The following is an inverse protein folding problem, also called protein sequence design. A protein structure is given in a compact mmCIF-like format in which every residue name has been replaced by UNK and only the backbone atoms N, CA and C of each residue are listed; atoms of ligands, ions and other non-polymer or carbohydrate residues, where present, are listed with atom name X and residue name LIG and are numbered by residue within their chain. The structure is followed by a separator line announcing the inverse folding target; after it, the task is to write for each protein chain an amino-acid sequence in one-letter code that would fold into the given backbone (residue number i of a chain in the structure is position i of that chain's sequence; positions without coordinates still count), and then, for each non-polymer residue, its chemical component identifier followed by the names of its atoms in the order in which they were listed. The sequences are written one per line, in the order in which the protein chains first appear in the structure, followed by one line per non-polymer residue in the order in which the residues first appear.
data_IF_008357051631
#
_entry.id   IF_008357051631
#
_cell.length_a   1.000
_cell.length_b   1.000
_cell.length_c   1.000
_cell.angle_alpha   90.00
_cell.angle_beta   90.00
_cell.angle_gamma   90.00
#
_symmetry.space_group_name_H-M   'P 1'
#
loop_
_entity.id
_entity.type
_entity.pdbx_description
1 polymer ?
#
# COMPACT_ATOMS: atom_id res chain seq x y z
N UNK A 1 45.62 7.14 -51.43
CA UNK A 1 44.38 6.58 -50.84
C UNK A 1 44.25 7.82 -49.09
N UNK A 2 44.47 8.91 -48.98
CA UNK A 2 43.92 10.25 -48.24
C UNK A 2 42.64 10.33 -48.02
N UNK A 3 42.14 10.73 -49.16
CA UNK A 3 40.56 10.84 -49.65
C UNK A 3 39.68 10.26 -49.22
N UNK A 4 40.04 8.93 -49.38
CA UNK A 4 38.32 7.92 -49.02
C UNK A 4 38.26 7.68 -47.66
N UNK A 5 38.97 7.39 -46.80
CA UNK A 5 39.30 7.79 -45.35
C UNK A 5 38.75 9.02 -44.82
N UNK A 6 38.76 9.82 -45.24
CA UNK A 6 38.35 10.90 -44.46
C UNK A 6 36.67 11.40 -44.88
N UNK A 7 36.51 10.79 -46.24
CA UNK A 7 34.99 10.49 -46.74
C UNK A 7 34.34 9.20 -45.55
N UNK A 8 35.04 8.18 -45.46
CA UNK A 8 34.27 7.27 -44.46
C UNK A 8 34.06 7.73 -43.09
N UNK A 9 35.38 8.53 -42.65
CA UNK A 9 35.18 8.95 -40.98
C UNK A 9 33.81 10.27 -41.15
N UNK A 10 33.49 11.07 -42.34
CA UNK A 10 32.76 11.80 -42.06
C UNK A 10 31.28 11.19 -42.20
N UNK A 11 31.09 10.38 -42.48
CA UNK A 11 29.75 9.36 -42.85
C UNK A 11 29.72 8.75 -41.65
N UNK A 12 30.44 8.55 -40.97
CA UNK A 12 30.39 7.88 -39.68
C UNK A 12 29.79 9.01 -38.54
N UNK A 13 30.44 10.12 -38.40
CA UNK A 13 30.48 11.10 -37.61
C UNK A 13 28.80 11.49 -37.70
N UNK A 14 27.95 11.74 -38.91
CA UNK A 14 26.75 12.15 -39.30
C UNK A 14 25.86 10.73 -39.15
N UNK A 15 26.10 9.75 -39.08
CA UNK A 15 25.40 8.76 -38.64
C UNK A 15 25.30 8.68 -36.94
N UNK A 16 26.33 8.78 -36.19
CA UNK A 16 26.09 8.97 -34.82
C UNK A 16 25.72 10.16 -34.48
N UNK A 17 25.38 11.04 -35.16
CA UNK A 17 24.66 12.40 -34.94
C UNK A 17 23.66 12.61 -35.35
N UNK A 18 22.87 11.47 -35.95
CA UNK A 18 21.12 11.26 -36.45
C UNK A 18 20.89 9.93 -34.64
N UNK A 19 21.58 9.45 -34.74
CA UNK A 19 21.31 8.10 -32.95
C UNK A 19 21.26 9.18 -31.87
N UNK A 20 22.12 10.35 -31.97
CA UNK A 20 22.03 11.14 -30.77
C UNK A 20 20.92 12.13 -30.53
N UNK A 21 20.19 12.04 -31.59
CA UNK A 21 18.88 13.32 -31.17
C UNK A 21 17.43 12.35 -30.94
N UNK A 22 17.49 11.32 -30.58
CA UNK A 22 16.52 10.24 -30.35
C UNK A 22 16.74 10.15 -28.47
N UNK A 23 16.53 11.41 -27.80
CA UNK A 23 16.72 10.95 -26.70
C UNK A 23 15.51 10.13 -25.98
N UNK A 24 15.26 8.96 -26.06
CA UNK A 24 13.94 8.30 -25.63
C UNK A 24 14.40 8.38 -23.97
N UNK A 25 13.44 9.84 -23.48
CA UNK A 25 12.95 9.83 -22.41
C UNK A 25 12.09 8.84 -21.80
N UNK A 26 13.48 7.75 -21.36
CA UNK A 26 13.40 6.43 -20.08
C UNK A 26 12.33 7.59 -18.98
N UNK A 27 10.91 7.05 -19.38
CA UNK A 27 9.74 6.94 -18.42
C UNK A 27 10.28 6.96 -17.15
N UNK A 28 10.66 8.00 -16.17
CA UNK A 28 11.15 7.77 -14.85
C UNK A 28 10.38 6.85 -14.23
N UNK A 29 10.53 5.57 -14.39
CA UNK A 29 9.95 4.42 -13.54
C UNK A 29 9.71 4.85 -11.98
N UNK A 30 8.69 5.64 -11.66
CA UNK A 30 8.37 5.94 -10.53
C UNK A 30 8.80 4.39 -9.35
N UNK A 31 9.79 4.78 -8.85
CA UNK A 31 9.94 3.88 -7.65
C UNK A 31 8.53 3.32 -6.89
N UNK A 32 8.57 1.74 -7.16
CA UNK A 32 7.26 1.20 -6.55
C UNK A 32 7.57 1.15 -5.07
N UNK A 33 6.75 1.52 -3.87
CA UNK A 33 7.58 0.62 -2.33
C UNK A 33 6.31 -0.53 -2.30
N UNK A 34 7.19 -1.27 -1.71
CA UNK A 34 6.47 -2.29 -0.79
C UNK A 34 6.30 -2.01 0.13
N UNK A 35 5.25 -2.89 1.02
CA UNK A 35 4.47 -2.49 2.19
C UNK A 35 3.98 -4.05 2.44
N UNK A 36 3.59 -4.57 3.74
CA UNK A 36 2.90 -6.09 3.58
C UNK A 36 1.62 -5.27 4.49
N UNK A 37 0.91 -6.35 4.37
CA UNK A 37 -0.66 -6.52 5.26
C UNK A 37 -1.27 -7.58 5.37
N UNK A 38 -1.72 -7.90 6.15
CA UNK A 38 -2.13 -9.17 7.18
C UNK A 38 -3.84 -8.57 7.72
N UNK A 39 -4.70 -9.11 6.73
CA UNK A 39 -6.38 -9.32 7.27
C UNK A 39 -6.85 -10.61 7.77
N UNK A 40 -7.12 -10.31 8.89
CA UNK A 40 -7.61 -11.01 9.77
C UNK A 40 -8.71 -11.61 9.78
N UNK A 41 -9.54 -11.66 7.90
CA UNK A 41 -10.83 -12.18 8.14
C UNK A 41 -10.31 -13.13 6.50
N UNK A 42 -11.57 -14.39 6.50
CA UNK A 42 -11.21 -15.20 5.40
C UNK A 42 -11.35 -14.35 4.01
N UNK A 43 -10.29 -15.11 3.66
CA UNK A 43 -9.97 -14.49 1.65
C UNK A 43 -9.11 -15.36 0.89
N UNK A 44 -8.89 -15.07 -0.06
CA UNK A 44 -7.89 -15.64 -0.91
C UNK A 44 -6.65 -14.77 -0.90
N UNK A 45 -5.59 -15.17 -1.01
CA UNK A 45 -4.22 -14.52 -1.54
C UNK A 45 -4.33 -14.14 -3.07
N UNK A 46 -4.15 -12.92 -3.03
CA UNK A 46 -3.96 -12.66 -4.51
C UNK A 46 -2.70 -13.17 -4.87
N UNK A 47 -2.68 -13.36 -6.72
CA UNK A 47 -1.22 -13.96 -7.35
C UNK A 47 -0.34 -12.83 -7.74
N UNK A 48 0.43 -12.78 -6.81
CA UNK A 48 1.44 -10.87 -7.27
C UNK A 48 1.58 -10.93 -8.91
N UNK A 49 1.53 -11.84 -9.34
CA UNK A 49 1.30 -11.50 -11.08
C UNK A 49 0.19 -10.91 -11.40
N UNK A 50 -0.89 -10.78 -10.60
CA UNK A 50 -2.27 -10.11 -10.70
C UNK A 50 -2.29 -8.69 -11.72
N UNK A 51 -2.44 -8.80 -13.01
CA UNK A 51 -2.31 -7.47 -13.67
C UNK A 51 -2.78 -6.44 -13.16
N UNK A 52 -4.37 -6.27 -12.69
CA UNK A 52 -5.12 -5.29 -11.87
C UNK A 52 -4.27 -4.97 -10.67
N UNK A 53 -3.98 -5.61 -9.96
CA UNK A 53 -2.96 -5.35 -9.04
C UNK A 53 -2.06 -4.72 -9.31
N UNK A 54 -0.86 -4.72 -10.44
CA UNK A 54 -0.01 -4.07 -10.67
C UNK A 54 -0.38 -2.81 -11.70
N UNK A 55 -1.24 -3.31 -11.79
CA UNK A 55 -2.61 -1.68 -12.38
C UNK A 55 -2.15 -0.51 -11.66
N UNK A 56 -2.55 -0.79 -10.10
CA UNK A 56 -2.86 0.19 -9.14
C UNK A 56 -1.39 0.15 -8.21
N UNK A 57 -0.39 -0.58 -8.79
CA UNK A 57 0.60 -0.52 -7.52
C UNK A 57 1.39 0.84 -8.74
N UNK A 58 1.97 0.82 -10.11
CA UNK A 58 2.02 1.80 -10.98
C UNK A 58 1.52 2.89 -10.96
N UNK A 59 0.24 3.00 -10.58
CA UNK A 59 -0.45 4.43 -10.73
C UNK A 59 -0.26 4.89 -9.38
N UNK A 60 -0.42 4.60 -8.23
CA UNK A 60 -0.42 4.59 -6.86
C UNK A 60 1.29 5.16 -6.55
N UNK A 61 1.99 3.85 -7.11
CA UNK A 61 4.02 3.93 -6.74
C UNK A 61 3.82 2.93 -5.69
N UNK A 62 3.05 1.97 -5.14
CA UNK A 62 3.10 1.38 -3.90
C UNK A 62 2.60 -0.05 -4.51
N UNK A 63 3.13 -1.09 -3.60
CA UNK A 63 2.34 -2.89 -4.04
C UNK A 63 2.47 -3.09 -2.51
N UNK A 64 1.00 -4.02 -2.13
CA UNK A 64 0.87 -4.33 -1.47
C UNK A 64 1.07 -5.71 -1.43
N UNK A 65 1.61 -6.69 -0.45
CA UNK A 65 2.00 -7.97 -0.05
C UNK A 65 0.81 -8.37 0.88
N UNK A 66 -0.14 -8.89 0.74
CA UNK A 66 -1.70 -9.27 1.09
C UNK A 66 -1.47 -10.77 1.68
N UNK A 67 -1.49 -10.83 2.97
CA UNK A 67 -1.98 -11.90 3.25
C UNK A 67 -3.74 -11.98 4.09
N UNK A 68 -4.10 -13.06 3.69
CA UNK A 68 -5.31 -13.28 4.37
C UNK A 68 -5.58 -14.67 5.13
N UNK A 69 -6.27 -14.59 6.06
CA UNK A 69 -6.83 -16.07 6.52
C UNK A 69 -7.44 -17.08 5.64
N UNK A 70 -6.58 -18.36 5.66
CA UNK A 70 -7.06 -19.45 4.92
C UNK A 70 -7.13 -20.67 5.77
N UNK A 71 -8.61 -20.71 6.38
CA UNK A 71 -9.03 -21.30 7.47
C UNK A 71 -7.95 -21.95 8.22
N UNK A 72 -7.63 -20.51 8.89
CA UNK A 72 -6.90 -20.47 10.27
C UNK A 72 -8.15 -19.85 10.90
N UNK A 73 -8.21 -20.10 12.38
CA UNK A 73 -8.67 -19.41 13.53
C UNK A 73 -7.99 -18.17 13.28
N UNK A 74 -8.83 -16.54 13.79
CA UNK A 74 -8.33 -15.65 14.45
C UNK A 74 -7.70 -15.00 15.06
N UNK A 75 -8.59 -15.70 16.24
CA UNK A 75 -7.41 -15.80 17.36
C UNK A 75 -6.55 -16.27 17.27
N UNK A 76 -6.09 -17.88 16.91
CA UNK A 76 -4.39 -18.36 16.86
C UNK A 76 -3.51 -17.39 16.11
N UNK A 77 -3.95 -16.99 14.53
CA UNK A 77 -3.27 -15.90 13.73
C UNK A 77 -2.75 -14.69 14.66
N UNK A 78 -3.61 -13.90 15.35
CA UNK A 78 -3.13 -12.71 15.71
C UNK A 78 -2.63 -12.72 16.94
N UNK A 79 -2.82 -14.24 17.64
CA UNK A 79 -1.62 -14.80 18.46
C UNK A 79 -0.69 -14.68 18.44
N UNK A 80 -0.45 -15.21 17.63
CA UNK A 80 0.98 -15.70 16.66
C UNK A 80 1.53 -14.62 16.25
N UNK A 81 0.88 -13.80 15.94
CA UNK A 81 1.63 -12.14 15.35
C UNK A 81 2.14 -11.45 16.74
N UNK A 82 1.51 -11.47 17.68
CA UNK A 82 1.91 -11.27 18.85
C UNK A 82 3.35 -11.71 20.20
N UNK A 83 3.21 -13.33 19.50
CA UNK A 83 4.19 -13.92 20.04
C UNK A 83 5.46 -13.78 19.47
N UNK A 84 5.93 -13.79 18.49
CA UNK A 84 6.75 -13.85 17.41
C UNK A 84 7.27 -12.53 17.54
N UNK A 85 6.32 -10.97 17.60
CA UNK A 85 6.38 -9.44 17.46
C UNK A 85 6.90 -9.21 15.74
N UNK A 86 6.84 -10.47 15.17
CA UNK A 86 7.10 -10.00 14.02
C UNK A 86 5.47 -9.25 12.86
N UNK A 87 5.35 -8.28 13.01
CA UNK A 87 4.31 -7.35 12.36
C UNK A 87 4.47 -7.50 11.14
N UNK A 88 3.44 -6.92 10.24
CA UNK A 88 3.24 -6.50 9.19
C UNK A 88 2.94 -5.18 9.16
N UNK A 89 3.19 -4.25 7.68
CA UNK A 89 3.41 -2.78 8.39
C UNK A 89 1.89 -2.32 8.27
N UNK A 90 0.54 -3.23 7.67
CA UNK A 90 -0.21 -2.82 8.27
C UNK A 90 -1.39 -3.98 8.85
N UNK A 91 -2.41 -3.89 9.34
CA UNK A 91 -3.12 -5.32 9.88
C UNK A 91 -4.30 -4.46 10.25
N UNK A 92 -5.30 -5.12 9.98
CA UNK A 92 -6.88 -4.80 10.68
C UNK A 92 -7.06 -4.85 12.10
N UNK A 93 -7.42 -3.57 12.41
CA UNK A 93 -7.78 -3.14 13.84
C UNK A 93 -8.41 -4.13 14.67
N UNK A 94 -7.80 -5.05 15.88
CA UNK A 94 -7.81 -5.77 16.35
C UNK A 94 -7.52 -5.52 18.29
N UNK A 95 -8.61 -5.62 18.84
CA UNK A 95 -7.92 -5.39 20.46
C UNK A 95 -7.09 -5.74 20.88
N UNK A 96 -6.76 -6.86 20.81
CA UNK A 96 -5.42 -7.97 21.28
C UNK A 96 -4.41 -7.68 21.03
N UNK A 97 -4.40 -6.75 19.36
CA UNK A 97 -3.34 -6.22 19.26
C UNK A 97 -2.96 -4.92 19.56
N UNK A 98 -4.20 -3.72 20.36
CA UNK A 98 -3.70 -2.82 20.83
C UNK A 98 -2.88 -2.88 22.18
N UNK A 99 -4.09 -4.14 22.86
CA UNK A 99 -3.80 -4.34 24.66
C UNK A 99 -2.28 -5.33 24.47
N UNK A 100 -1.64 -5.53 23.60
CA UNK A 100 -0.16 -5.96 23.30
C UNK A 100 0.78 -4.48 22.95
N UNK A 101 -0.02 -3.38 23.10
CA UNK A 101 1.33 -1.98 22.39
C UNK A 101 1.79 -2.82 20.82
N UNK A 102 0.95 -3.30 19.89
CA UNK A 102 1.36 -4.06 18.45
C UNK A 102 1.12 -2.25 17.63
N UNK A 103 0.07 -1.90 18.02
CA UNK A 103 -0.16 -0.66 16.77
C UNK A 103 -0.02 0.85 17.48
N UNK A 104 0.58 1.56 16.12
CA UNK A 104 0.64 2.52 16.45
C UNK A 104 -0.68 4.22 16.30
N UNK A 105 -0.38 4.65 16.54
CA UNK A 105 -1.43 5.99 16.93
C UNK A 105 -1.56 6.60 15.79
N UNK A 106 -2.62 6.24 15.00
CA UNK A 106 -2.43 6.86 13.94
C UNK A 106 -2.81 8.36 13.77
N UNK A 107 -3.76 9.04 14.93
CA UNK A 107 -4.50 10.56 14.66
C UNK A 107 -2.71 11.33 14.90
N UNK A 108 -1.90 10.92 15.61
CA UNK A 108 -0.56 11.38 15.45
C UNK A 108 -0.15 12.39 14.24
N UNK A 109 -0.49 11.82 13.18
CA UNK A 109 0.00 12.00 11.64
C UNK A 109 -0.74 12.64 10.56
N UNK A 110 -2.01 12.59 11.24
CA UNK A 110 -2.84 13.55 10.93
C UNK A 110 -2.78 14.66 9.74
N UNK A 111 -1.91 15.39 10.58
CA UNK A 111 -1.30 16.51 9.84
C UNK A 111 -0.51 16.82 8.67
N UNK A 112 -0.06 15.21 8.62
CA UNK A 112 0.76 14.80 6.96
C UNK A 112 -0.15 14.69 5.94
N UNK A 113 -1.75 13.66 6.57
CA UNK A 113 -1.99 12.75 5.76
C UNK A 113 -3.79 13.70 5.78
N UNK A 114 -4.11 14.27 5.54
CA UNK A 114 -4.98 15.18 5.85
C UNK A 114 -6.77 14.42 5.56
N UNK A 115 -6.72 14.05 4.06
CA UNK A 115 -7.22 12.64 3.43
C UNK A 115 -7.98 11.66 4.14
N UNK A 116 -6.94 10.85 5.43
CA UNK A 116 -6.63 10.64 6.22
C UNK A 116 -8.14 10.97 7.35
N UNK A 117 -7.37 12.47 8.03
CA UNK A 117 -8.31 12.79 8.53
C UNK A 117 -9.51 13.64 8.50
N UNK A 118 -9.83 13.76 7.16
CA UNK A 118 -11.07 14.10 6.56
C UNK A 118 -12.16 13.05 6.19
N UNK A 119 -11.63 11.66 6.05
CA UNK A 119 -12.26 10.68 5.94
C UNK A 119 -13.47 10.35 6.83
N UNK A 120 -13.62 10.94 8.23
CA UNK A 120 -14.67 11.18 9.11
C UNK A 120 -14.63 12.31 9.83
N UNK A 121 -16.13 12.80 10.08
CA UNK A 121 -16.76 13.76 10.90
C UNK A 121 -15.79 13.98 12.22
N UNK A 122 -14.98 14.98 13.27
CA UNK A 122 -14.65 14.58 14.38
C UNK A 122 -15.70 13.54 15.11
N UNK A 123 -17.38 13.69 14.98
CA UNK A 123 -18.01 13.17 16.11
C UNK A 123 -17.64 11.38 15.84
N UNK A 124 -17.40 11.48 14.21
CA UNK A 124 -17.28 9.79 13.96
C UNK A 124 -15.86 9.50 14.80
N UNK A 125 -14.76 10.10 14.40
CA UNK A 125 -13.72 9.62 15.13
C UNK A 125 -13.47 9.60 16.43
N UNK A 126 -14.60 10.24 17.70
CA UNK A 126 -14.33 10.25 18.34
C UNK A 126 -14.94 8.88 19.15
N UNK A 127 -15.79 8.14 17.89
CA UNK A 127 -16.36 6.73 18.58
C UNK A 127 -14.93 5.30 18.60
N UNK A 128 -13.82 6.28 17.66
CA UNK A 128 -13.39 4.66 17.56
C UNK A 128 -12.00 5.04 18.86
N UNK A 129 -11.81 6.51 19.34
CA UNK A 129 -10.76 6.82 20.83
C UNK A 129 -10.58 5.79 21.47
N UNK A 130 -9.40 5.16 21.87
CA UNK A 130 -9.06 4.52 22.84
C UNK A 130 -9.04 5.38 24.13
N UNK A 131 -8.93 4.33 25.27
CA UNK A 131 -8.68 4.57 26.24
C UNK A 131 -7.38 5.57 26.67
N UNK A 132 -6.95 5.48 26.23
CA UNK A 132 -5.35 6.59 26.41
C UNK A 132 -5.61 7.51 25.52
N UNK A 133 -6.88 8.03 24.67
CA UNK A 133 -6.60 8.99 24.30
C UNK A 133 -6.69 9.17 22.54
N UNK A 134 -6.14 8.02 21.96
CA UNK A 134 -5.40 8.08 20.60
C UNK A 134 -6.32 7.26 19.58
N UNK A 135 -6.41 7.12 18.10
CA UNK A 135 -6.62 6.12 17.72
C UNK A 135 -5.76 5.65 16.67
N UNK A 136 -6.14 3.90 16.70
CA UNK A 136 -5.24 3.21 16.12
C UNK A 136 -5.92 2.47 14.48
N UNK A 137 -6.93 2.61 14.18
CA UNK A 137 -7.42 2.02 13.12
C UNK A 137 -8.56 2.85 12.38
N UNK A 138 -8.74 2.81 11.27
CA UNK A 138 -9.37 3.15 10.42
C UNK A 138 -10.74 2.50 10.10
N UNK A 139 -12.01 2.71 10.26
CA UNK A 139 -13.02 1.73 10.26
C UNK A 139 -13.31 1.45 8.98
N UNK A 140 -14.00 0.73 8.50
CA UNK A 140 -14.17 -0.36 7.10
C UNK A 140 -15.83 -0.17 7.31
N UNK A 141 -15.48 0.75 6.31
CA UNK A 141 -17.49 0.87 5.71
C UNK A 141 -18.11 -0.20 4.68
N UNK A 142 -18.90 -0.81 5.12
CA UNK A 142 -18.82 -2.22 4.07
C UNK A 142 -20.01 -1.44 3.41
N UNK A 143 -20.24 -1.57 1.92
CA UNK A 143 -21.34 -1.16 0.98
C UNK A 143 -22.33 -2.34 0.96
N UNK A 144 -23.14 -2.21 1.66
CA UNK A 144 -24.07 -3.53 1.73
C UNK A 144 -25.03 -2.97 0.76
N UNK A 145 -25.22 -3.88 -0.03
CA UNK A 145 -26.20 -3.68 -1.69
C UNK A 145 -27.69 -2.98 -0.81
N UNK A 146 -27.83 -2.53 -0.77
CA UNK A 146 -29.12 -1.46 -0.04
C UNK A 146 -28.96 -0.34 0.57
N UNK A 147 -29.89 1.00 0.59
CA UNK A 147 -29.31 2.32 0.89
C UNK A 147 -28.72 2.53 2.32
N UNK A 148 -28.46 1.54 3.08
CA UNK A 148 -27.79 1.76 4.58
C UNK A 148 -26.08 1.16 4.39
N UNK A 149 -25.48 2.32 4.57
CA UNK A 149 -24.19 2.34 5.01
C UNK A 149 -24.08 1.65 6.78
N UNK A 150 -24.06 0.36 6.64
CA UNK A 150 -23.84 0.00 8.16
C UNK A 150 -22.44 0.12 8.47
N UNK A 151 -22.17 0.83 9.66
CA UNK A 151 -20.65 0.80 10.56
C UNK A 151 -20.41 -0.53 10.82
N UNK A 152 -19.42 -1.58 10.38
CA UNK A 152 -19.27 -2.64 10.59
C UNK A 152 -18.59 -2.45 12.07
N UNK A 153 -19.15 -2.57 13.31
CA UNK A 153 -18.06 -2.48 14.09
C UNK A 153 -17.73 -3.62 14.63
N UNK A 154 -16.43 -3.63 14.50
CA UNK A 154 -15.44 -4.33 15.46
C UNK A 154 -15.66 -4.34 16.71
N UNK A 155 -16.51 -5.13 17.16
CA UNK A 155 -16.35 -5.33 18.73
C UNK A 155 -17.65 -5.73 19.22
N UNK A 156 -18.42 -6.69 18.95
CA UNK A 156 -19.53 -7.55 19.96
C UNK A 156 -19.05 -9.06 19.90
#
# INVERSE_FOLDING_TARGET
MKKRLVSAAVTVALFIGLIAGVTFKASDKKEIKHFTAFFSVEGDNIDPDNDIKQLIAEQIGAECEETWLVGQDKDDAINSLIATGEYPDFVLGETALYEADALIPIDEYWDDYPNIKEYLSDEQWEKFRQPDGHIYWIPQFGVSHGDDVEMLHNGE
#
